data_IF_842856712917
#
_entry.id   IF_842856712917
#
_cell.length_a   1.000
_cell.length_b   1.000
_cell.length_c   1.000
_cell.angle_alpha   90.00
_cell.angle_beta   90.00
_cell.angle_gamma   90.00
#
_symmetry.space_group_name_H-M   'P 1'
#
loop_
_entity.id
_entity.type
_entity.pdbx_description
1 polymer ?
#
# COMPACT_ATOMS: atom_id res chain seq x y z
N UNK A 1 16.17 -0.42 31.47
CA UNK A 1 14.38 0.13 30.97
C UNK A 1 14.11 -0.42 29.95
N UNK A 2 13.43 -1.41 29.37
CA UNK A 2 13.14 -1.55 27.83
C UNK A 2 12.88 -0.75 27.10
N UNK A 3 13.44 0.23 26.14
CA UNK A 3 13.28 1.19 25.43
C UNK A 3 11.57 0.90 24.68
N UNK A 4 10.66 1.86 24.59
CA UNK A 4 9.13 1.85 24.08
C UNK A 4 9.43 1.89 22.74
N UNK A 5 8.78 0.70 22.24
CA UNK A 5 8.75 0.91 20.67
C UNK A 5 8.22 1.98 19.77
N UNK A 6 8.85 2.26 18.84
CA UNK A 6 8.79 3.54 18.13
C UNK A 6 7.32 3.66 17.57
N UNK A 7 6.13 2.35 17.62
CA UNK A 7 4.72 2.87 17.61
C UNK A 7 4.26 2.80 18.60
N UNK A 8 4.90 3.20 19.61
CA UNK A 8 3.97 3.00 21.10
C UNK A 8 2.83 3.87 21.65
N UNK A 9 1.48 3.33 21.92
CA UNK A 9 0.06 4.08 22.14
C UNK A 9 -0.25 4.41 20.78
N UNK A 10 0.26 4.47 19.16
CA UNK A 10 -0.30 4.52 18.50
C UNK A 10 -1.76 3.98 17.85
N UNK A 11 -2.09 3.80 17.11
CA UNK A 11 -3.51 3.49 16.88
C UNK A 11 -3.73 3.42 15.10
N UNK A 12 -3.85 2.27 14.44
CA UNK A 12 -2.43 1.84 13.16
C UNK A 12 -4.12 0.50 13.02
N UNK A 13 -4.54 0.89 11.68
CA UNK A 13 -5.36 0.31 10.64
C UNK A 13 -4.61 -0.27 9.66
N UNK A 14 -4.71 -2.09 9.36
CA UNK A 14 -4.06 -2.38 8.12
C UNK A 14 -5.54 -3.30 7.98
N UNK A 15 -5.49 -3.15 6.26
CA UNK A 15 -6.27 -3.37 5.73
C UNK A 15 -5.18 -4.82 4.77
N UNK A 16 -6.09 -6.06 4.41
CA UNK A 16 -5.88 -7.33 4.15
C UNK A 16 -4.65 -8.05 5.21
N UNK A 17 -4.64 -7.45 6.16
CA UNK A 17 -4.05 -7.82 7.41
C UNK A 17 -4.47 -9.20 7.96
N UNK A 18 -4.91 -10.34 7.76
CA UNK A 18 -5.23 -11.62 7.84
C UNK A 18 -4.01 -12.63 7.03
N UNK A 19 -3.04 -12.13 6.66
CA UNK A 19 -1.79 -13.25 5.75
C UNK A 19 -1.12 -12.41 5.10
N UNK A 20 -0.26 -13.50 5.00
CA UNK A 20 1.50 -12.53 3.92
C UNK A 20 1.63 -10.92 4.82
N UNK A 21 2.58 -10.14 4.12
CA UNK A 21 2.54 -8.38 3.95
C UNK A 21 1.87 -7.81 5.04
N UNK A 22 0.53 -8.15 4.92
CA UNK A 22 -0.56 -7.63 6.15
C UNK A 22 -0.42 -7.73 7.31
N UNK A 23 -0.26 -9.27 7.85
CA UNK A 23 -0.02 -10.21 8.75
C UNK A 23 1.25 -9.81 9.38
N UNK A 24 1.88 -9.75 8.86
CA UNK A 24 3.49 -9.09 8.78
C UNK A 24 3.75 -7.70 9.24
N UNK A 25 2.89 -6.61 8.85
CA UNK A 25 2.63 -5.57 9.16
C UNK A 25 2.00 -5.80 10.40
N UNK A 26 0.92 -6.38 11.08
CA UNK A 26 0.31 -6.12 11.91
C UNK A 26 0.89 -6.99 13.13
N UNK A 27 1.82 -7.71 12.83
CA UNK A 27 2.42 -8.09 14.17
C UNK A 27 3.66 -6.87 14.42
N UNK A 28 4.05 -6.87 13.57
CA UNK A 28 5.51 -5.54 13.37
C UNK A 28 4.75 -4.78 14.34
N UNK A 29 4.10 -4.50 14.12
CA UNK A 29 3.07 -2.82 14.99
C UNK A 29 2.87 -2.53 16.06
N UNK A 30 2.29 -4.50 16.31
CA UNK A 30 1.96 -4.90 17.54
C UNK A 30 3.39 -5.06 18.67
N UNK A 31 4.47 -5.48 17.99
CA UNK A 31 5.63 -5.69 18.65
C UNK A 31 6.46 -3.99 18.59
N UNK A 32 6.00 -3.17 18.14
CA UNK A 32 6.51 -2.07 18.70
C UNK A 32 5.57 -0.70 19.42
N UNK A 33 4.24 -1.63 19.79
CA UNK A 33 3.68 -1.36 20.95
C UNK A 33 2.54 -0.17 20.46
N UNK A 34 2.08 -0.68 19.17
CA UNK A 34 1.01 0.10 18.61
C UNK A 34 -0.47 -1.02 18.80
N UNK A 35 -1.45 0.24 18.85
CA UNK A 35 -2.98 -0.88 19.35
C UNK A 35 -3.78 -1.32 17.49
N UNK A 36 -3.92 -2.70 17.33
CA UNK A 36 -3.61 -2.30 15.63
C UNK A 36 -5.29 -3.45 15.93
N UNK A 37 -5.90 -2.42 14.75
CA UNK A 37 -7.36 -2.65 13.89
C UNK A 37 -6.71 -4.01 12.59
N UNK A 38 -6.91 -5.25 12.77
CA UNK A 38 -6.62 -6.14 11.86
C UNK A 38 -7.71 -6.47 11.16
N UNK A 39 -7.83 -5.70 9.86
CA UNK A 39 -8.87 -5.81 8.85
C UNK A 39 -8.27 -6.79 7.88
N UNK A 40 -9.63 -8.18 7.52
CA UNK A 40 -9.49 -8.98 6.46
C UNK A 40 -10.88 -9.06 5.79
N UNK A 41 -11.30 -9.81 4.55
CA UNK A 41 -12.88 -9.96 4.36
C UNK A 41 -12.43 -11.29 4.85
N UNK A 42 -11.91 -12.12 5.10
CA UNK A 42 -11.65 -13.57 5.09
C UNK A 42 -12.18 -14.34 4.13
N UNK A 43 -12.29 -13.93 3.07
CA UNK A 43 -12.11 -14.99 1.76
C UNK A 43 -11.49 -15.56 1.78
N UNK A 44 -11.89 -17.29 2.36
CA UNK A 44 -11.01 -18.82 1.90
C UNK A 44 -11.42 -18.56 -0.14
N UNK A 45 -10.15 -18.76 -0.46
CA UNK A 45 -10.47 -19.41 -2.05
C UNK A 45 -11.82 -20.48 -2.36
N UNK A 46 -12.12 -21.45 -1.07
CA UNK A 46 -12.93 -22.59 -1.17
C UNK A 46 -14.24 -22.41 -0.28
N UNK A 47 -14.36 -21.07 -0.02
CA UNK A 47 -15.57 -20.63 0.86
C UNK A 47 -16.35 -21.40 1.99
N UNK A 48 -15.25 -22.50 2.54
CA UNK A 48 -15.43 -22.92 3.66
C UNK A 48 -14.95 -22.17 5.30
N UNK A 49 -16.08 -21.85 6.20
CA UNK A 49 -15.78 -21.36 7.32
C UNK A 49 -15.23 -21.93 7.94
N UNK A 50 -14.34 -21.45 8.57
CA UNK A 50 -12.84 -21.79 9.65
C UNK A 50 -13.89 -21.47 10.93
N UNK A 51 -13.60 -22.02 11.97
CA UNK A 51 -13.96 -21.34 13.38
C UNK A 51 -13.61 -20.09 13.53
N UNK A 52 -12.42 -19.74 13.04
CA UNK A 52 -11.74 -18.33 13.40
C UNK A 52 -11.39 -17.93 11.93
N UNK A 53 -11.30 -16.59 12.14
CA UNK A 53 -11.17 -15.78 10.26
C UNK A 53 -9.95 -15.61 10.50
N UNK A 54 -9.43 -15.60 9.66
CA UNK A 54 -7.66 -15.05 9.22
C UNK A 54 -7.02 -13.78 10.19
N UNK A 55 -8.42 -12.70 10.41
CA UNK A 55 -7.98 -11.51 11.15
C UNK A 55 -8.26 -11.78 12.09
N UNK A 56 -9.10 -12.89 13.04
CA UNK A 56 -9.01 -13.13 14.61
C UNK A 56 -8.08 -13.92 14.88
N UNK A 57 -7.11 -15.05 14.33
CA UNK A 57 -6.29 -15.32 14.48
C UNK A 57 -5.04 -14.48 14.66
N UNK A 58 -4.65 -13.49 13.67
CA UNK A 58 -3.54 -12.21 13.85
C UNK A 58 -3.89 -11.65 15.28
N UNK A 59 -5.06 -11.45 15.51
CA UNK A 59 -5.46 -10.86 16.63
C UNK A 59 -5.27 -11.79 17.93
N UNK A 60 -5.11 -13.12 17.87
CA UNK A 60 -4.97 -13.70 18.86
C UNK A 60 -3.37 -14.50 19.08
N UNK A 61 -2.45 -14.04 18.13
CA UNK A 61 -1.36 -14.31 17.71
C UNK A 61 -0.57 -12.87 18.67
N UNK A 62 -1.48 -11.61 17.87
CA UNK A 62 -1.16 -10.57 18.67
C UNK A 62 -1.06 -10.37 20.65
N UNK A 63 -2.67 -10.56 21.04
CA UNK A 63 -2.66 -10.79 22.25
C UNK A 63 -2.00 -11.11 22.86
N UNK A 64 -1.41 -12.86 22.83
CA UNK A 64 -0.38 -13.58 23.08
C UNK A 64 0.43 -13.62 23.24
N UNK A 65 0.96 -12.47 22.37
CA UNK A 65 2.45 -11.57 22.84
C UNK A 65 2.31 -10.20 23.33
N UNK A 66 0.90 -9.77 24.17
CA UNK A 66 1.24 -9.25 25.11
C UNK A 66 0.43 -8.02 24.09
N UNK A 67 0.04 -8.00 23.28
CA UNK A 67 0.00 -6.61 22.47
C UNK A 67 -1.53 -6.34 22.45
N UNK A 68 -2.04 -5.47 21.78
CA UNK A 68 -3.56 -4.92 21.54
C UNK A 68 -4.12 -4.94 20.58
N UNK A 69 -5.06 -6.00 19.76
CA UNK A 69 -5.69 -5.74 18.72
C UNK A 69 -7.20 -6.16 18.40
N UNK A 70 -7.51 -6.02 17.83
CA UNK A 70 -9.29 -6.20 17.37
C UNK A 70 -9.15 -6.87 15.84
N UNK A 71 -10.04 -7.44 15.52
CA UNK A 71 -10.67 -8.11 13.89
C UNK A 71 -11.77 -6.97 13.54
N UNK A 72 -11.22 -6.74 12.20
CA UNK A 72 -12.53 -6.34 11.57
C UNK A 72 -12.64 -7.20 10.24
N UNK A 73 -14.12 -7.17 9.75
CA UNK A 73 -14.47 -7.92 8.37
C UNK A 73 -15.19 -7.74 7.91
N UNK A 74 -15.07 -5.68 7.69
CA UNK A 74 -15.54 -4.93 6.21
C UNK A 74 -14.95 -5.40 5.11
N UNK A 75 -15.46 -5.41 4.05
CA UNK A 75 -15.39 -4.75 2.64
C UNK A 75 -14.77 -3.47 2.37
N UNK A 76 -13.19 -3.05 2.14
CA UNK A 76 -12.70 -1.47 2.16
C UNK A 76 -13.10 -1.17 0.69
N UNK A 77 -13.77 -1.76 -0.24
CA UNK A 77 -13.87 -1.28 -1.41
C UNK A 77 -15.84 -0.93 -1.24
N UNK A 78 -16.60 -1.54 -0.41
CA UNK A 78 -17.32 -0.45 0.10
C UNK A 78 -17.32 0.53 0.60
N UNK A 79 -18.15 1.52 0.36
CA UNK A 79 -18.14 3.40 1.07
C UNK A 79 -18.22 2.91 2.52
N UNK A 80 -19.30 2.42 2.81
CA UNK A 80 -20.10 1.74 4.55
C UNK A 80 -18.96 1.27 5.22
N UNK A 81 -18.38 0.01 4.03
CA UNK A 81 -17.46 -0.85 5.28
C UNK A 81 -16.04 0.02 5.51
N UNK A 82 -15.52 0.90 4.54
CA UNK A 82 -14.36 1.61 4.83
C UNK A 82 -14.87 2.53 5.85
N UNK A 83 -16.01 3.30 5.74
CA UNK A 83 -16.17 4.23 6.96
C UNK A 83 -16.30 3.54 8.35
N UNK A 84 -17.26 1.94 8.46
CA UNK A 84 -16.59 1.26 9.91
C UNK A 84 -16.09 0.82 10.03
N UNK A 85 -15.13 0.48 9.06
CA UNK A 85 -13.78 0.14 9.36
C UNK A 85 -12.84 1.40 10.26
N UNK A 86 -12.86 2.57 9.82
CA UNK A 86 -12.58 3.73 10.54
C UNK A 86 -12.89 4.06 12.23
N UNK A 87 -14.30 4.13 11.84
CA UNK A 87 -14.93 4.30 13.33
C UNK A 87 -14.94 3.13 14.45
N UNK A 88 -14.55 1.88 13.80
CA UNK A 88 -14.37 1.00 15.03
C UNK A 88 -13.20 1.25 15.66
N UNK A 89 -11.86 1.65 14.94
CA UNK A 89 -10.50 2.45 15.05
C UNK A 89 -11.24 3.32 16.32
N UNK A 90 -11.50 4.03 16.18
CA UNK A 90 -11.86 4.99 17.26
C UNK A 90 -12.51 4.86 18.66
N UNK A 91 -13.86 4.09 17.95
CA UNK A 91 -14.60 3.00 19.16
C UNK A 91 -14.22 2.49 20.26
N UNK A 92 -13.34 1.67 19.41
CA UNK A 92 -12.33 0.62 20.37
C UNK A 92 -10.95 1.53 20.99
N UNK A 93 -10.35 2.11 20.50
CA UNK A 93 -8.79 2.71 20.90
C UNK A 93 -9.01 3.93 21.60
N UNK A 94 -9.89 4.64 21.29
CA UNK A 94 -10.05 5.91 21.13
C UNK A 94 -10.05 7.27 20.07
N UNK A 95 -9.01 6.27 18.81
CA UNK A 95 -8.67 7.28 17.61
C UNK A 95 -8.49 6.83 16.24
N UNK A 96 -7.51 7.10 15.77
CA UNK A 96 -6.39 6.62 14.54
C UNK A 96 -5.48 7.77 14.71
N UNK A 97 -4.52 6.78 13.97
CA UNK A 97 -2.75 7.23 13.97
C UNK A 97 -1.88 7.07 12.52
N UNK A 98 -2.56 5.62 12.36
CA UNK A 98 -1.84 5.16 11.04
C UNK A 98 -2.65 3.90 10.32
N UNK A 99 -2.70 4.63 9.11
CA UNK A 99 -3.73 3.87 8.12
C UNK A 99 -2.80 3.32 6.89
N UNK A 100 -2.73 1.80 7.08
CA UNK A 100 -2.20 1.14 6.39
C UNK A 100 -2.81 0.38 5.13
N UNK A 101 -2.91 0.69 4.12
CA UNK A 101 -3.89 0.52 2.53
C UNK A 101 -2.63 -0.85 2.13
N UNK A 102 -2.74 -2.23 2.49
CA UNK A 102 -2.52 -3.56 1.79
C UNK A 102 -3.40 -3.95 0.95
N UNK A 103 -4.47 -4.27 1.31
CA UNK A 103 -5.73 -5.15 0.94
C UNK A 103 -5.95 -5.47 -0.71
N UNK A 104 -5.15 -6.39 -1.13
CA UNK A 104 -5.62 -6.99 -2.79
C UNK A 104 -5.54 -8.17 -3.25
N UNK A 105 -5.90 -8.48 -4.33
CA UNK A 105 -5.41 -9.85 -4.85
C UNK A 105 -4.93 -9.51 -6.44
N UNK A 106 -4.94 -10.78 -7.02
CA UNK A 106 -4.61 -10.37 -8.33
C UNK A 106 -5.29 -11.31 -9.53
N UNK A 107 -5.80 -10.34 -10.92
CA UNK A 107 -6.12 -11.58 -11.42
C UNK A 107 -5.18 -11.38 -13.18
N UNK A 108 -4.47 -12.32 -12.97
CA UNK A 108 -3.04 -11.90 -14.52
C UNK A 108 -3.48 -12.76 -15.28
N UNK A 109 -3.77 -11.95 -16.90
CA UNK A 109 -4.29 -12.27 -17.77
C UNK A 109 -4.11 -11.18 -18.87
N UNK A 110 -3.48 -11.61 -20.52
CA UNK A 110 -2.99 -11.02 -21.44
C UNK A 110 -4.44 -9.81 -21.42
N UNK A 111 -3.74 -8.44 -21.52
CA UNK A 111 -4.72 -7.28 -22.07
C UNK A 111 -6.08 -7.41 -23.21
N UNK A 112 -5.34 -7.95 -23.86
CA UNK A 112 -6.20 -8.41 -24.90
C UNK A 112 -7.61 -9.75 -24.95
N UNK A 113 -6.79 -10.72 -23.64
CA UNK A 113 -7.99 -11.36 -23.35
C UNK A 113 -9.00 -11.04 -21.59
N UNK A 114 -8.00 -10.16 -21.01
CA UNK A 114 -8.94 -9.76 -19.62
C UNK A 114 -10.13 -9.77 -20.05
N UNK A 115 -11.39 -10.23 -19.13
CA UNK A 115 -12.92 -9.72 -19.00
C UNK A 115 -13.17 -8.89 -18.20
N UNK A 116 -14.39 -8.30 -18.45
CA UNK A 116 -14.45 -6.79 -17.68
C UNK A 116 -14.98 -7.11 -16.48
N UNK A 117 -14.94 -8.45 -15.72
CA UNK A 117 -15.49 -8.61 -14.60
C UNK A 117 -13.98 -8.79 -13.35
N UNK A 118 -13.08 -9.38 -14.32
CA UNK A 118 -11.26 -9.09 -13.85
C UNK A 118 -10.76 -7.97 -13.39
N UNK A 119 -11.21 -7.04 -14.67
CA UNK A 119 -10.63 -5.48 -14.64
C UNK A 119 -11.45 -5.22 -13.17
N UNK A 120 -12.73 -5.11 -13.25
CA UNK A 120 -13.73 -4.12 -12.48
C UNK A 120 -13.13 -4.50 -10.56
N UNK A 121 -13.31 -5.89 -10.68
CA UNK A 121 -12.80 -6.41 -9.40
C UNK A 121 -11.57 -6.20 -9.00
N UNK A 122 -10.53 -5.76 -9.09
CA UNK A 122 -8.69 -5.96 -9.06
C UNK A 122 -9.00 -4.24 -8.69
N UNK A 123 -9.55 -3.29 -10.10
CA UNK A 123 -9.40 -1.44 -9.64
C UNK A 123 -10.69 -1.24 -8.60
N UNK A 124 -11.78 -1.94 -8.27
CA UNK A 124 -12.42 -2.04 -7.09
C UNK A 124 -11.84 -2.21 -5.71
N UNK A 125 -11.00 -3.28 -5.57
CA UNK A 125 -10.25 -3.70 -4.26
C UNK A 125 -9.21 -2.65 -4.32
N UNK A 126 -8.53 -2.39 -5.25
CA UNK A 126 -7.04 -1.80 -4.83
C UNK A 126 -7.18 -0.53 -5.20
N UNK A 127 -8.04 0.11 -6.57
CA UNK A 127 -7.81 2.30 -6.42
C UNK A 127 -8.93 1.85 -5.51
N UNK A 128 -10.13 1.51 -5.59
CA UNK A 128 -11.49 2.06 -4.69
C UNK A 128 -11.17 1.85 -3.23
N UNK A 129 -10.87 0.88 -2.97
CA UNK A 129 -10.72 0.10 -1.38
C UNK A 129 -9.53 1.29 -0.83
N UNK A 130 -8.41 1.39 -1.66
CA UNK A 130 -7.21 2.67 -0.56
C UNK A 130 -8.01 4.14 -0.78
N UNK A 131 -8.71 4.15 -1.91
CA UNK A 131 -9.24 6.32 -2.39
C UNK A 131 -10.24 5.61 -0.86
N UNK A 132 -11.20 4.61 -0.72
CA UNK A 132 -12.43 4.75 0.57
C UNK A 132 -11.68 4.80 1.81
N UNK A 133 -10.61 3.82 2.12
CA UNK A 133 -10.60 3.78 3.71
C UNK A 133 -9.59 5.39 3.95
N UNK A 134 -8.65 5.71 2.58
CA UNK A 134 -8.01 7.30 3.01
C UNK A 134 -8.95 8.11 3.44
N UNK A 135 -10.15 8.18 2.23
CA UNK A 135 -11.06 9.59 2.36
C UNK A 135 -11.58 9.48 4.00
N UNK A 136 -12.26 8.70 4.11
CA UNK A 136 -12.49 8.22 5.72
C UNK A 136 -11.88 8.50 6.87
N UNK A 137 -10.60 7.91 6.83
CA UNK A 137 -9.67 8.39 7.91
C UNK A 137 -9.38 9.82 7.92
N UNK A 138 -9.26 10.53 6.68
CA UNK A 138 -8.57 11.70 6.55
C UNK A 138 -9.64 12.68 6.77
N UNK A 139 -11.12 12.31 6.83
CA UNK A 139 -12.14 13.03 7.25
C UNK A 139 -11.86 13.13 8.69
N UNK A 140 -12.00 12.05 9.36
CA UNK A 140 -11.71 11.94 10.72
C UNK A 140 -10.93 12.91 11.28
N UNK A 141 -9.63 13.11 10.92
CA UNK A 141 -8.44 13.67 10.82
C UNK A 141 -8.61 14.97 10.39
N UNK A 142 -9.41 15.61 9.48
CA UNK A 142 -9.68 16.49 9.71
C UNK A 142 -10.89 17.38 10.49
N UNK A 143 -11.39 16.59 10.88
CA UNK A 143 -12.69 17.18 11.98
C UNK A 143 -12.07 17.14 13.33
N UNK A 144 -10.56 16.31 13.73
CA UNK A 144 -9.84 16.64 14.47
C UNK A 144 -9.27 17.81 15.00
N UNK A 145 -8.32 18.41 13.38
CA UNK A 145 -7.27 19.02 13.33
C UNK A 145 -8.43 20.47 13.59
N UNK A 146 -9.76 20.09 13.03
CA UNK A 146 -10.56 21.51 13.27
C UNK A 146 -11.09 21.70 14.22
N UNK A 147 -11.21 20.75 15.51
CA UNK A 147 -11.74 20.68 16.77
C UNK A 147 -10.76 21.22 17.51
N UNK A 148 -9.26 21.56 17.34
CA UNK A 148 -8.39 21.84 17.55
C UNK A 148 -7.55 21.22 18.61
N UNK A 149 -7.13 19.73 18.07
CA UNK A 149 -6.44 18.51 18.44
C UNK A 149 -5.17 18.24 17.56
N UNK A 150 -4.20 18.43 18.39
CA UNK A 150 -2.84 18.07 17.41
C UNK A 150 -3.16 16.73 17.11
N UNK A 151 -3.34 16.70 15.44
CA UNK A 151 -2.96 15.27 14.44
C UNK A 151 -1.63 15.46 13.93
N UNK A 152 -1.19 14.07 14.09
CA UNK A 152 0.03 13.99 13.84
C UNK A 152 -0.19 12.09 12.99
N UNK A 153 -1.08 12.09 12.09
CA UNK A 153 -0.97 10.64 11.17
C UNK A 153 -0.48 10.58 10.10
N UNK A 154 -0.57 8.97 9.53
CA UNK A 154 0.31 8.24 8.85
C UNK A 154 -0.77 7.67 7.50
N UNK A 155 -0.55 7.78 6.57
CA UNK A 155 -0.91 6.67 5.42
C UNK A 155 0.44 5.85 5.22
N UNK A 156 -0.17 4.68 5.06
CA UNK A 156 0.96 3.75 3.52
C UNK A 156 0.40 3.03 3.04
N UNK A 157 0.35 3.78 1.73
CA UNK A 157 -0.54 2.79 0.49
C UNK A 157 0.39 1.84 -0.04
N UNK A 158 0.19 0.65 -0.80
CA UNK A 158 0.87 -0.37 -1.22
C UNK A 158 0.58 -0.54 -2.61
N UNK A 159 1.69 0.44 -2.97
CA UNK A 159 1.68 0.20 -5.32
C UNK A 159 2.30 -1.15 -5.26
N UNK A 160 3.00 -1.14 -6.21
CA UNK A 160 3.78 -2.37 -6.86
C UNK A 160 4.53 -1.75 -8.21
N UNK A 161 6.06 -2.31 -7.91
CA UNK A 161 6.92 -2.57 -9.32
C UNK A 161 6.12 -2.59 -11.03
N UNK A 162 4.94 -3.06 -10.88
CA UNK A 162 3.99 -3.15 -11.68
C UNK A 162 3.11 -2.28 -12.08
N UNK A 163 2.97 -1.18 -11.37
CA UNK A 163 2.30 0.04 -11.47
C UNK A 163 3.57 1.09 -11.75
N UNK A 164 4.68 0.69 -11.38
CA UNK A 164 5.88 1.97 -11.30
C UNK A 164 6.03 2.11 -13.09
N UNK A 165 6.13 0.45 -13.27
CA UNK A 165 7.42 0.17 -14.77
C UNK A 165 6.62 -0.38 -15.90
N UNK A 166 4.87 -1.21 -15.12
CA UNK A 166 4.38 -2.04 -16.07
C UNK A 166 4.47 -3.37 -15.92
N UNK A 167 3.80 -4.43 -16.10
CA UNK A 167 3.94 -5.58 -16.01
C UNK A 167 3.23 -6.41 -17.01
N UNK A 168 3.86 -7.48 -17.98
CA UNK A 168 2.91 -8.24 -18.97
C UNK A 168 1.62 -9.20 -18.26
N UNK A 169 0.66 -9.28 -18.65
CA UNK A 169 -0.36 -9.88 -18.19
C UNK A 169 -0.98 -9.27 -16.99
N UNK A 170 -0.36 -8.23 -16.23
CA UNK A 170 -0.66 -7.24 -15.07
C UNK A 170 -1.68 -5.71 -15.78
N UNK A 171 -2.58 -6.05 -16.20
CA UNK A 171 -3.07 -4.48 -17.40
C UNK A 171 -3.95 -4.49 -16.15
N UNK A 172 -4.85 -4.96 -15.41
CA UNK A 172 -5.75 -4.54 -14.38
C UNK A 172 -4.81 -3.95 -13.09
N UNK A 173 -3.99 -4.64 -12.90
CA UNK A 173 -3.68 -4.61 -11.29
C UNK A 173 -2.16 -3.58 -11.71
N UNK A 174 -1.38 -3.58 -12.64
CA UNK A 174 -0.96 -2.31 -12.48
C UNK A 174 -0.91 -1.02 -12.88
N UNK A 175 -2.39 -0.76 -14.08
CA UNK A 175 -2.66 0.53 -13.82
C UNK A 175 -3.77 0.44 -12.21
N UNK A 176 -4.08 -0.22 -11.50
CA UNK A 176 -4.67 0.35 -10.26
C UNK A 176 -3.07 0.44 -9.35
N UNK A 177 -2.21 0.15 -9.50
CA UNK A 177 -1.43 0.40 -9.06
C UNK A 177 -0.19 1.99 -8.83
N UNK A 178 -1.16 1.76 -10.49
CA UNK A 178 -0.07 3.11 -10.59
C UNK A 178 -1.13 3.98 -10.16
N UNK A 179 -2.46 4.17 -10.59
CA UNK A 179 -3.14 5.02 -9.83
C UNK A 179 -2.97 4.98 -8.37
N UNK A 180 -2.48 4.29 -7.52
CA UNK A 180 -2.21 4.32 -6.14
C UNK A 180 -1.49 5.59 -5.92
N UNK A 181 -0.11 4.80 -6.44
CA UNK A 181 1.01 5.85 -6.68
C UNK A 181 0.96 7.42 -6.89
N UNK A 182 0.03 7.81 -8.02
CA UNK A 182 -0.84 9.16 -8.18
C UNK A 182 -1.90 9.63 -6.83
N UNK A 183 -2.80 8.63 -6.49
CA UNK A 183 -3.18 9.59 -5.29
C UNK A 183 -2.40 9.66 -4.35
N UNK A 184 -1.42 9.09 -3.73
CA UNK A 184 -0.63 9.34 -2.82
C UNK A 184 0.05 10.57 -2.74
N UNK A 185 0.77 10.95 -3.95
CA UNK A 185 1.03 12.33 -4.89
C UNK A 185 0.01 13.55 -4.21
N UNK A 186 -1.74 13.03 -4.96
CA UNK A 186 -2.40 13.74 -4.61
C UNK A 186 -2.82 14.42 -3.03
N UNK A 187 -2.84 13.26 -2.62
CA UNK A 187 -3.13 12.55 -0.96
C UNK A 187 -2.11 13.57 0.23
N UNK A 188 -0.82 13.44 -0.36
CA UNK A 188 -0.14 14.20 0.56
C UNK A 188 -0.19 15.61 0.52
N UNK A 189 0.04 16.22 -0.80
CA UNK A 189 0.12 17.49 -1.02
C UNK A 189 -1.71 17.89 -0.45
N UNK A 190 -3.27 17.45 -0.06
CA UNK A 190 -4.46 17.71 0.13
C UNK A 190 -4.28 17.62 1.66
N UNK A 191 -3.58 16.37 2.78
CA UNK A 191 -3.77 15.97 3.66
C UNK A 191 -2.80 16.62 4.72
N UNK A 192 -1.80 17.37 3.97
CA UNK A 192 -0.83 17.87 4.70
C UNK A 192 -1.07 18.99 5.77
N UNK A 193 -2.08 19.97 5.45
CA UNK A 193 -2.81 20.74 6.09
C UNK A 193 -3.59 20.45 7.28
N UNK A 194 -3.74 19.27 7.14
CA UNK A 194 -4.51 18.50 8.78
C UNK A 194 -3.50 17.37 9.74
N UNK A 195 -2.20 17.64 9.58
CA UNK A 195 -1.37 17.04 10.02
C UNK A 195 -0.75 15.57 9.77
N UNK A 196 -1.09 15.39 7.97
CA UNK A 196 -1.16 13.62 7.84
C UNK A 196 -0.37 13.80 6.77
N UNK A 197 0.79 13.20 6.90
CA UNK A 197 2.18 12.25 5.44
C UNK A 197 1.40 10.99 5.31
N UNK A 198 1.68 10.91 3.65
CA UNK A 198 0.94 10.03 3.00
C UNK A 198 2.40 9.65 1.65
N UNK A 199 2.62 8.09 2.29
CA UNK A 199 3.85 7.43 1.61
C UNK A 199 3.04 6.26 0.58
N UNK A 200 3.91 5.72 0.03
CA UNK A 200 3.34 4.41 -0.63
C UNK A 200 4.87 3.53 -0.19
N UNK A 201 4.83 2.15 -0.49
CA UNK A 201 5.71 1.27 -0.37
C UNK A 201 5.26 0.26 -1.98
N UNK A 202 6.32 -0.19 -2.69
CA UNK A 202 6.72 -1.20 -4.12
C UNK A 202 7.10 -2.34 -3.43
N UNK A 203 6.62 -3.27 -2.67
CA UNK A 203 6.92 -4.42 -1.74
C UNK A 203 7.13 -5.62 -3.32
N UNK A 204 8.33 -6.03 -2.41
CA UNK A 204 8.54 -7.53 -3.78
C UNK A 204 8.79 -8.87 -2.01
N UNK A 205 8.04 -9.74 -2.19
CA UNK A 205 8.05 -10.50 -0.96
C UNK A 205 7.03 -11.88 -1.72
N UNK A 206 7.55 -13.18 -1.39
CA UNK A 206 6.51 -13.91 -0.97
C UNK A 206 5.53 -13.96 0.06
N UNK A 207 4.26 -14.46 -1.75
CA UNK A 207 2.70 -14.44 -0.89
C UNK A 207 2.04 -15.50 -1.88
N UNK A 208 0.99 -15.54 -1.30
CA UNK A 208 -0.19 -16.39 -1.97
C UNK A 208 -0.19 -15.69 -3.59
N UNK A 209 -0.19 -14.90 -3.97
CA UNK A 209 -0.32 -13.97 -5.08
C UNK A 209 1.17 -14.26 -6.26
N UNK A 210 2.09 -14.26 -5.60
CA UNK A 210 3.62 -14.06 -5.87
C UNK A 210 3.91 -16.31 -6.40
N UNK A 211 3.33 -16.75 -5.46
CA UNK A 211 4.44 -18.10 -5.08
C UNK A 211 3.53 -18.86 -6.40
N UNK A 212 2.42 -18.47 -6.91
CA UNK A 212 1.95 -19.50 -7.91
C UNK A 212 2.42 -19.08 -9.55
N UNK A 213 2.94 -17.80 -9.89
CA UNK A 213 3.32 -17.08 -10.91
C UNK A 213 4.96 -17.24 -11.07
N UNK A 214 5.85 -17.21 -9.69
CA UNK A 214 7.07 -17.03 -9.70
C UNK A 214 7.67 -18.12 -9.06
N UNK A 215 6.74 -19.38 -8.60
CA UNK A 215 7.71 -20.39 -7.75
C UNK A 215 9.26 -21.05 -7.67
N UNK A 216 9.79 -20.37 -8.54
CA UNK A 216 11.17 -20.51 -8.40
C UNK A 216 12.06 -19.61 -7.40
N UNK A 217 11.49 -18.41 -7.93
CA UNK A 217 12.09 -17.00 -7.19
C UNK A 217 11.61 -17.02 -6.14
N UNK A 218 10.04 -17.39 -5.89
CA UNK A 218 10.03 -17.53 -4.32
C UNK A 218 9.71 -18.49 -3.47
N UNK A 219 10.56 -19.83 -3.85
CA UNK A 219 11.30 -20.76 -2.87
C UNK A 219 12.00 -20.23 -1.93
N UNK A 220 11.57 -20.21 -0.18
CA UNK A 220 12.71 -20.01 0.39
C UNK A 220 13.94 -20.87 0.78
N UNK A 221 14.64 -20.56 0.65
CA UNK A 221 16.39 -21.19 1.23
C UNK A 221 16.41 -22.10 2.25
N UNK A 222 16.86 -23.26 2.32
CA UNK A 222 17.10 -24.13 3.09
C UNK A 222 17.80 -23.42 4.32
N UNK A 223 18.58 -22.73 4.24
CA UNK A 223 19.50 -21.84 5.46
C UNK A 223 19.63 -20.28 4.96
N UNK A 224 20.19 -19.47 5.87
CA UNK A 224 20.40 -18.33 5.35
C UNK A 224 19.04 -17.08 5.86
N UNK A 225 19.51 -15.93 4.90
CA UNK A 225 18.47 -14.94 4.90
C UNK A 225 17.59 -15.53 4.07
N UNK A 226 16.49 -15.44 4.53
CA UNK A 226 15.18 -15.34 3.34
C UNK A 226 14.64 -13.85 2.87
N UNK A 227 15.26 -13.53 1.37
CA UNK A 227 15.21 -12.34 1.30
C UNK A 227 13.55 -12.57 0.49
N UNK A 228 13.10 -13.30 0.15
CA UNK A 228 11.41 -13.17 0.11
C UNK A 228 10.57 -13.54 1.12
N UNK A 229 10.67 -13.43 2.05
CA UNK A 229 9.70 -13.21 3.24
C UNK A 229 8.93 -12.14 3.92
N UNK A 230 8.05 -12.06 3.53
CA UNK A 230 6.94 -10.98 4.17
C UNK A 230 7.48 -9.89 4.82
N UNK A 231 7.80 -10.76 6.33
CA UNK A 231 8.36 -9.96 7.14
C UNK A 231 9.56 -8.65 6.83
N UNK A 232 10.24 -8.97 5.95
CA UNK A 232 11.20 -7.97 5.33
C UNK A 232 10.51 -6.51 4.86
N UNK A 233 9.62 -6.56 4.69
CA UNK A 233 8.86 -5.46 4.14
C UNK A 233 8.12 -4.56 5.39
N UNK A 234 7.98 -5.30 6.53
CA UNK A 234 7.30 -4.37 7.83
C UNK A 234 8.02 -3.47 8.27
N UNK A 235 9.52 -3.67 8.09
CA UNK A 235 10.37 -2.35 8.68
C UNK A 235 10.65 -0.97 8.53
N UNK A 236 10.21 -0.62 7.31
CA UNK A 236 10.23 0.57 6.22
C UNK A 236 8.74 0.56 7.28
N UNK A 237 7.34 0.17 6.75
CA UNK A 237 5.93 0.09 6.71
C UNK A 237 5.73 0.64 7.98
N UNK A 238 5.96 -0.01 9.35
CA UNK A 238 6.54 0.81 10.56
C UNK A 238 7.13 2.10 11.14
N UNK A 239 8.14 2.17 10.55
CA UNK A 239 8.89 3.05 10.92
C UNK A 239 8.25 4.51 10.13
N UNK A 240 7.65 4.15 8.37
CA UNK A 240 6.62 5.26 8.31
C UNK A 240 5.70 5.62 8.89
N UNK A 241 4.95 4.62 9.70
CA UNK A 241 3.73 4.76 10.66
C UNK A 241 4.18 5.36 11.91
N UNK A 242 5.37 5.61 12.41
CA UNK A 242 5.80 5.73 13.88
C UNK A 242 5.70 7.67 13.78
N UNK A 243 6.68 8.47 14.98
CA UNK A 243 6.12 9.49 15.34
C UNK A 243 7.96 10.31 14.20
N UNK A 244 8.71 9.22 14.13
CA UNK A 244 10.05 9.34 13.52
C UNK A 244 10.09 9.94 11.96
N UNK A 245 9.24 9.35 11.45
CA UNK A 245 8.46 9.75 10.08
C UNK A 245 8.38 11.13 9.81
N UNK A 246 7.89 11.96 10.60
CA UNK A 246 7.72 13.25 10.68
C UNK A 246 8.32 13.90 9.35
N UNK A 247 7.72 14.83 8.97
CA UNK A 247 8.46 15.27 7.28
C UNK A 247 8.81 14.15 6.06
N UNK A 248 8.44 13.15 5.88
CA UNK A 248 8.45 12.44 5.12
C UNK A 248 7.25 12.30 4.11
N UNK A 249 6.83 12.62 2.86
CA UNK A 249 6.02 12.68 2.64
C UNK A 249 5.51 12.37 1.03
N UNK A 250 4.58 11.69 0.18
CA UNK A 250 4.62 12.10 -0.85
C UNK A 250 5.95 11.14 -1.58
N UNK A 251 6.09 10.18 -0.83
CA UNK A 251 7.65 9.35 -1.43
C UNK A 251 7.01 8.00 -1.42
N UNK A 252 7.72 7.15 -2.57
CA UNK A 252 7.45 5.71 -2.76
C UNK A 252 8.53 4.98 -2.66
N UNK A 253 8.33 4.09 -1.80
CA UNK A 253 9.90 2.95 -1.37
C UNK A 253 9.87 2.06 -1.87
N UNK A 254 10.73 1.32 -2.78
CA UNK A 254 10.63 0.00 -3.44
C UNK A 254 10.95 -0.77 -2.45
N UNK A 255 10.74 -2.44 -1.58
CA UNK A 255 11.35 -2.93 -0.70
C UNK A 255 11.37 -4.52 -1.35
N UNK A 256 12.79 -5.23 -1.08
CA UNK A 256 12.92 -6.64 -1.30
C UNK A 256 14.04 -6.66 -0.21
N UNK A 257 13.54 -8.08 0.41
CA UNK A 257 14.52 -8.39 1.54
C UNK A 257 15.49 -7.19 2.49
N UNK A 258 16.48 -7.08 2.15
CA UNK A 258 17.47 -6.37 2.79
C UNK A 258 17.74 -4.86 1.91
N UNK A 259 16.98 -4.93 0.96
CA UNK A 259 17.30 -3.70 -0.11
C UNK A 259 16.28 -2.71 0.52
N UNK A 260 16.31 -1.45 0.22
CA UNK A 260 15.39 -0.39 0.24
C UNK A 260 15.52 0.63 -0.61
N UNK A 261 15.00 1.17 -1.32
CA UNK A 261 15.06 2.17 -2.64
C UNK A 261 14.23 3.20 -2.54
N UNK A 262 14.28 4.69 -3.27
CA UNK A 262 13.17 5.21 -3.46
C UNK A 262 12.82 5.19 -5.30
N UNK A 263 11.40 5.18 -5.66
CA UNK A 263 11.26 4.86 -6.68
C UNK A 263 10.89 6.46 -6.95
N UNK A 264 11.86 6.80 -7.72
CA UNK A 264 11.49 8.46 -8.78
C UNK A 264 10.48 8.15 -9.81
N UNK A 265 9.48 9.10 -9.45
CA UNK A 265 8.16 9.46 -10.27
C UNK A 265 8.63 9.78 -11.67
N UNK A 266 7.61 10.47 -12.27
CA UNK A 266 7.61 10.87 -13.83
C UNK A 266 8.16 12.42 -13.27
N UNK A 267 9.52 12.90 -14.06
CA UNK A 267 10.03 14.27 -14.44
C UNK A 267 9.31 14.47 -15.52
N UNK A 268 10.16 15.98 -15.48
CA UNK A 268 10.09 16.38 -17.19
C UNK A 268 10.82 16.25 -17.20
N UNK A 269 11.27 16.22 -18.58
CA UNK A 269 12.51 16.18 -19.33
C UNK A 269 12.72 17.40 -20.20
N UNK A 270 13.57 17.73 -20.60
CA UNK A 270 14.03 19.10 -21.19
C UNK A 270 13.00 19.40 -22.46
N UNK A 271 12.14 20.35 -22.20
CA UNK A 271 11.02 20.92 -23.22
C UNK A 271 12.02 21.41 -24.82
N UNK A 272 11.20 21.27 -25.76
CA UNK A 272 11.12 21.84 -27.03
C UNK A 272 10.28 22.80 -27.08
N UNK A 273 10.07 24.60 -27.21
CA UNK A 273 9.46 24.99 -27.46
C UNK A 273 9.86 26.24 -28.82
N UNK A 274 8.68 25.73 -30.01
CA UNK A 274 8.49 26.91 -30.94
C UNK A 274 8.03 27.96 -30.88
N UNK A 275 7.92 28.34 -29.83
CA UNK A 275 6.95 29.65 -29.69
C UNK A 275 5.53 29.87 -30.39
N UNK A 276 4.81 29.04 -31.27
CA UNK A 276 3.90 28.53 -32.53
C UNK A 276 3.14 27.13 -32.40
N UNK A 277 2.17 27.28 -32.98
CA UNK A 277 1.52 25.89 -33.17
C UNK A 277 2.43 24.82 -34.05
N UNK A 278 2.59 23.35 -33.27
CA UNK A 278 3.54 22.94 -34.78
C UNK A 278 2.52 22.31 -36.10
N UNK A 279 3.31 22.30 -36.52
CA UNK A 279 2.69 21.39 -38.11
C UNK A 279 3.23 19.73 -37.60
N UNK A 280 1.99 18.93 -37.37
CA UNK A 280 2.31 17.66 -37.56
C UNK A 280 3.27 16.86 -38.46
N UNK A 281 3.65 17.39 -39.59
CA UNK A 281 4.64 16.93 -40.51
C UNK A 281 5.87 17.52 -40.06
N UNK A 282 6.00 18.10 -39.19
CA UNK A 282 7.60 18.41 -38.60
C UNK A 282 7.97 17.44 -37.08
N UNK A 283 6.79 17.19 -36.13
CA UNK A 283 6.81 16.71 -35.32
C UNK A 283 8.03 15.10 -35.01
N UNK A 284 8.13 14.24 -36.66
CA UNK A 284 8.99 13.56 -36.55
C UNK A 284 10.67 13.75 -36.25
N UNK A 285 11.35 14.37 -36.70
CA UNK A 285 12.49 15.08 -36.29
C UNK A 285 12.55 15.39 -34.61
N UNK A 286 11.85 16.45 -33.89
CA UNK A 286 11.56 16.71 -33.20
C UNK A 286 11.24 15.74 -32.04
N UNK A 287 10.45 15.03 -32.20
CA UNK A 287 10.07 13.55 -31.17
C UNK A 287 11.61 12.89 -31.17
N UNK A 288 12.47 12.17 -32.56
CA UNK A 288 13.23 11.69 -32.10
C UNK A 288 14.65 12.19 -31.33
N UNK A 289 14.47 13.54 -31.28
CA UNK A 289 15.39 14.07 -30.92
C UNK A 289 15.16 14.47 -29.24
N UNK A 290 13.84 14.84 -28.97
CA UNK A 290 13.56 14.36 -27.28
C UNK A 290 13.81 13.21 -26.99
N UNK A 291 13.06 11.85 -27.55
CA UNK A 291 13.75 10.36 -27.27
C UNK A 291 15.11 10.13 -27.36
N UNK A 292 16.15 11.18 -27.67
CA UNK A 292 17.90 10.70 -27.92
C UNK A 292 18.15 11.80 -26.94
N UNK A 293 17.55 12.74 -26.16
CA UNK A 293 17.65 13.51 -24.70
C UNK A 293 17.16 12.72 -23.99
N UNK A 294 16.03 11.92 -23.84
CA UNK A 294 15.53 11.51 -22.74
C UNK A 294 16.16 10.28 -22.00
N UNK A 295 16.00 9.69 -20.85
CA UNK A 295 16.23 8.74 -20.06
C UNK A 295 15.91 7.13 -20.63
N UNK A 296 16.86 6.58 -21.21
CA UNK A 296 15.72 5.36 -21.04
C UNK A 296 14.82 4.99 -20.49
N UNK A 297 13.90 4.44 -21.01
CA UNK A 297 12.99 3.71 -20.43
C UNK A 297 12.91 2.56 -19.43
N UNK A 298 12.72 2.38 -18.31
CA UNK A 298 13.14 1.14 -17.20
C UNK A 298 12.52 -0.17 -17.83
N UNK A 299 13.03 -1.24 -18.33
CA UNK A 299 12.58 -2.63 -18.46
C UNK A 299 11.12 -3.02 -17.76
N UNK A 300 10.06 -3.21 -18.53
CA UNK A 300 8.66 -3.65 -17.28
C UNK A 300 9.03 -4.54 -16.10
N UNK A 301 8.50 -4.72 -15.14
CA UNK A 301 8.40 -5.35 -13.99
C UNK A 301 8.40 -6.77 -14.61
N UNK A 302 9.29 -7.59 -13.99
CA UNK A 302 9.63 -9.01 -13.77
C UNK A 302 9.30 -9.46 -15.55
N UNK A 303 10.42 -8.22 -16.47
CA UNK A 303 10.75 -9.22 -17.74
C UNK A 303 11.62 -9.54 -17.78
#
# INVERSE_FOLDING_TARGET
MATEGICAGRIVIITGAGRGIGRAHALAFAAEGAKVVVNDLGSTLSGESTAETPAQQVVSEIRAAGGEAVANGDDVASWEGAQRLVQQAVDTFGGLDVLVNNAGFVRDRMLVNLAEDEWDSVVRVHLKGHFATMRHAAAYWRAESKAGRTVDARIINTSSGAGLQGSVGQGNYGAAKAGIAGLTLTAAAEFGRYGVTVNAIAPSARTRMTETVFADMMAAPEDGFDAMAPENISPIVVWLGSTESTGVTGRMFEVEGGRLALAEGWRHGVPVDRGARWNPAELGTVVSELIAKGATPEPVYGA
#
